data_IF_432528066486
#
_entry.id   IF_432528066486
#
_cell.length_a   1.000
_cell.length_b   1.000
_cell.length_c   1.000
_cell.angle_alpha   90.00
_cell.angle_beta   90.00
_cell.angle_gamma   90.00
#
_symmetry.space_group_name_H-M   'P 1'
#
loop_
_entity.id
_entity.type
_entity.pdbx_description
1 polymer ?
#
# COMPACT_ATOMS: atom_id res chain seq x y z
N UNK A 1 -53.78 51.63 -68.73
CA UNK A 1 -53.79 51.40 -70.18
C UNK A 1 -53.21 50.48 -70.70
N UNK A 2 -53.37 49.22 -70.78
CA UNK A 2 -53.06 48.59 -72.44
C UNK A 2 -51.17 47.77 -72.20
N UNK A 3 -51.51 46.39 -72.84
CA UNK A 3 -50.20 45.79 -72.80
C UNK A 3 -49.90 45.98 -74.01
N UNK A 4 -48.41 45.75 -74.63
CA UNK A 4 -47.96 44.53 -75.37
C UNK A 4 -46.39 44.18 -75.57
N UNK A 5 -46.22 42.56 -75.97
CA UNK A 5 -44.88 41.43 -76.28
C UNK A 5 -44.37 42.28 -77.48
N UNK A 6 -43.15 41.91 -77.85
CA UNK A 6 -42.74 40.64 -78.37
C UNK A 6 -41.31 40.39 -78.49
N UNK A 7 -40.90 39.20 -78.66
CA UNK A 7 -39.04 38.57 -78.55
C UNK A 7 -38.88 38.63 -80.12
N UNK A 8 -37.79 38.34 -80.81
CA UNK A 8 -36.42 37.65 -80.56
C UNK A 8 -35.34 37.73 -81.89
N UNK A 9 -34.07 36.96 -82.27
CA UNK A 9 -33.46 35.84 -81.73
C UNK A 9 -32.08 35.63 -81.82
N UNK A 10 -31.60 34.78 -80.67
CA UNK A 10 -30.48 34.33 -81.14
C UNK A 10 -29.39 33.33 -82.27
N UNK A 11 -28.15 33.28 -81.92
CA UNK A 11 -27.71 32.40 -82.64
C UNK A 11 -26.75 31.35 -81.52
N UNK A 12 -26.37 30.22 -81.76
CA UNK A 12 -25.07 29.45 -81.02
C UNK A 12 -24.41 29.16 -81.89
N UNK A 13 -22.72 28.17 -81.68
CA UNK A 13 -22.50 27.14 -81.96
C UNK A 13 -21.77 26.34 -81.13
N UNK A 14 -21.34 24.65 -81.55
CA UNK A 14 -21.81 23.91 -80.17
C UNK A 14 -20.20 22.96 -81.11
N UNK A 15 -19.47 22.48 -80.04
CA UNK A 15 -18.24 21.53 -79.96
C UNK A 15 -17.08 21.51 -79.29
N UNK A 16 -17.93 21.22 -77.91
CA UNK A 16 -16.75 20.48 -77.07
C UNK A 16 -17.43 19.73 -75.68
N UNK A 17 -18.18 18.69 -76.04
CA UNK A 17 -19.25 18.45 -74.74
C UNK A 17 -18.73 16.66 -75.12
N UNK A 18 -17.85 15.79 -75.83
CA UNK A 18 -17.89 14.37 -75.85
C UNK A 18 -16.85 13.93 -75.39
N UNK A 19 -15.21 15.03 -75.19
CA UNK A 19 -14.17 14.88 -74.77
C UNK A 19 -14.11 15.01 -72.98
N UNK A 20 -15.39 15.64 -72.21
CA UNK A 20 -15.34 15.94 -71.25
C UNK A 20 -15.35 14.57 -70.34
N UNK A 21 -16.71 13.71 -71.24
CA UNK A 21 -17.06 12.94 -70.39
C UNK A 21 -16.30 11.64 -69.82
N UNK A 22 -15.27 11.31 -70.49
CA UNK A 22 -14.57 10.49 -70.23
C UNK A 22 -13.08 10.44 -69.00
N UNK A 23 -12.96 11.83 -68.97
CA UNK A 23 -12.04 12.11 -67.90
C UNK A 23 -12.87 12.77 -66.30
N UNK A 24 -14.41 12.54 -66.99
CA UNK A 24 -14.86 13.28 -65.71
C UNK A 24 -15.42 11.61 -64.39
N UNK A 25 -15.32 10.70 -65.25
CA UNK A 25 -15.92 9.11 -64.56
C UNK A 25 -14.49 8.42 -64.58
N UNK A 26 -13.21 8.84 -64.44
CA UNK A 26 -11.96 8.27 -63.99
C UNK A 26 -11.77 8.82 -62.85
N UNK A 27 -12.60 10.17 -62.68
CA UNK A 27 -11.82 11.21 -61.71
C UNK A 27 -13.02 10.37 -60.31
N UNK A 28 -14.10 10.54 -61.08
CA UNK A 28 -15.27 10.04 -60.04
C UNK A 28 -14.80 8.52 -59.12
N UNK A 29 -14.20 7.30 -60.14
CA UNK A 29 -13.53 6.23 -59.17
C UNK A 29 -12.33 6.12 -58.11
N UNK A 30 -11.99 7.34 -59.05
CA UNK A 30 -10.35 7.62 -58.17
C UNK A 30 -10.54 8.27 -56.53
N UNK A 31 -11.72 9.19 -56.51
CA UNK A 31 -12.37 10.19 -55.76
C UNK A 31 -12.59 9.22 -54.94
N UNK A 32 -13.74 8.06 -55.03
CA UNK A 32 -14.42 7.53 -54.85
C UNK A 32 -13.51 5.90 -53.77
N UNK A 33 -12.57 5.75 -54.40
CA UNK A 33 -11.62 4.86 -54.13
C UNK A 33 -10.91 5.80 -52.43
N UNK A 34 -10.51 6.61 -52.88
CA UNK A 34 -9.44 7.55 -51.57
C UNK A 34 -10.82 7.77 -50.78
N UNK A 35 -12.60 8.48 -50.90
CA UNK A 35 -13.10 8.04 -49.58
C UNK A 35 -12.98 6.95 -49.17
N UNK A 36 -13.04 5.56 -49.85
CA UNK A 36 -13.12 4.32 -48.95
C UNK A 36 -12.37 4.06 -48.07
N UNK A 37 -10.82 4.38 -48.97
CA UNK A 37 -9.45 4.08 -47.84
C UNK A 37 -9.77 5.15 -46.24
N UNK A 38 -10.45 6.27 -46.68
CA UNK A 38 -10.50 7.43 -45.80
C UNK A 38 -11.10 6.54 -44.76
N UNK A 39 -12.11 6.22 -44.97
CA UNK A 39 -13.07 5.54 -44.05
C UNK A 39 -12.13 4.40 -43.35
N UNK A 40 -11.78 3.55 -44.43
CA UNK A 40 -11.04 2.49 -43.34
C UNK A 40 -10.00 2.56 -42.73
N UNK A 41 -9.53 3.79 -42.75
CA UNK A 41 -8.32 4.08 -41.99
C UNK A 41 -8.92 5.22 -40.97
N UNK A 42 -10.31 5.61 -40.71
CA UNK A 42 -10.72 6.33 -39.75
C UNK A 42 -11.29 5.17 -38.55
N UNK A 43 -12.05 4.17 -39.44
CA UNK A 43 -12.05 2.88 -38.24
C UNK A 43 -11.33 1.90 -38.26
N UNK A 44 -9.97 1.89 -38.54
CA UNK A 44 -8.73 1.44 -37.72
C UNK A 44 -8.05 2.31 -36.72
N UNK A 45 -8.77 3.58 -36.94
CA UNK A 45 -7.73 4.72 -35.96
C UNK A 45 -8.77 4.69 -34.51
N UNK A 46 -9.93 4.28 -35.04
CA UNK A 46 -10.82 4.43 -34.05
C UNK A 46 -11.17 3.21 -32.71
N UNK A 47 -11.17 1.82 -34.40
CA UNK A 47 -10.59 0.80 -33.38
C UNK A 47 -9.48 0.58 -32.38
N UNK A 48 -8.25 1.11 -32.85
CA UNK A 48 -6.96 1.43 -31.94
C UNK A 48 -6.74 2.54 -31.05
N UNK A 49 -7.76 3.41 -31.15
CA UNK A 49 -8.17 4.43 -29.89
C UNK A 49 -9.00 3.38 -28.90
N UNK A 50 -9.99 2.74 -29.27
CA UNK A 50 -10.94 2.01 -28.57
C UNK A 50 -10.30 0.93 -27.58
N UNK A 51 -9.25 0.52 -28.65
CA UNK A 51 -8.18 -1.00 -27.98
C UNK A 51 -6.94 -0.65 -26.75
N UNK A 52 -6.62 0.70 -26.91
CA UNK A 52 -5.97 1.35 -26.29
C UNK A 52 -6.27 1.76 -24.92
N UNK A 53 -7.57 2.65 -24.95
CA UNK A 53 -8.58 2.75 -23.96
C UNK A 53 -8.81 1.68 -23.49
N UNK A 54 -8.98 0.86 -23.72
CA UNK A 54 -9.62 -0.86 -22.95
C UNK A 54 -8.06 -1.45 -22.47
N UNK A 55 -6.89 -0.87 -23.29
CA UNK A 55 -5.40 -1.40 -22.64
C UNK A 55 -5.14 -0.56 -21.12
N UNK A 56 -5.68 0.70 -21.41
CA UNK A 56 -5.53 1.69 -19.53
C UNK A 56 -6.44 1.28 -18.86
N UNK A 57 -8.06 0.65 -19.43
CA UNK A 57 -8.47 0.64 -18.72
C UNK A 57 -8.29 -1.25 -17.75
N UNK A 58 -8.13 -2.01 -18.64
CA UNK A 58 -7.80 -3.00 -17.78
C UNK A 58 -6.31 -3.12 -17.36
N UNK A 59 -4.92 -2.30 -17.32
CA UNK A 59 -4.34 -1.79 -16.84
C UNK A 59 -4.56 -1.08 -15.48
N UNK A 60 -5.93 -0.53 -15.24
CA UNK A 60 -6.04 0.15 -14.28
C UNK A 60 -6.96 -0.75 -13.48
N UNK A 61 -7.59 -1.89 -13.83
CA UNK A 61 -7.88 -3.05 -13.08
C UNK A 61 -7.12 -4.12 -13.18
N UNK A 62 -5.72 -4.68 -13.57
CA UNK A 62 -4.78 -5.40 -12.98
C UNK A 62 -3.74 -4.85 -12.42
N UNK A 63 -3.61 -3.40 -11.64
CA UNK A 63 -3.29 -3.42 -10.39
C UNK A 63 -3.35 -3.98 -9.58
N UNK A 64 -2.51 -5.69 -9.08
CA UNK A 64 -2.56 -6.38 -8.23
C UNK A 64 -3.50 -5.36 -6.99
N UNK A 65 -4.42 -5.73 -6.58
CA UNK A 65 -4.88 -4.76 -5.21
C UNK A 65 -4.27 -5.29 -3.93
N UNK A 66 -3.12 -4.12 -4.34
CA UNK A 66 -2.16 -4.38 -2.61
C UNK A 66 -3.51 -4.76 -1.32
N UNK A 67 -3.34 -5.77 -0.88
CA UNK A 67 -4.65 -5.48 0.39
C UNK A 67 -3.71 -5.10 1.61
N UNK A 68 -3.26 -3.53 1.34
CA UNK A 68 -2.48 -2.72 2.76
C UNK A 68 -3.99 -1.25 2.88
N UNK A 69 -5.42 -1.87 2.63
CA UNK A 69 -5.63 -1.33 3.57
C UNK A 69 -5.46 -0.83 5.01
N UNK A 70 -4.48 0.10 5.57
CA UNK A 70 -4.71 0.39 6.65
C UNK A 70 -5.57 0.41 7.91
N UNK A 71 -5.51 -0.64 8.43
CA UNK A 71 -6.88 -0.88 9.48
C UNK A 71 -7.11 0.23 10.53
N UNK A 72 -7.95 0.87 10.49
CA UNK A 72 -8.07 2.00 11.33
C UNK A 72 -8.04 1.49 12.97
N UNK A 73 -7.07 1.93 13.53
CA UNK A 73 -6.93 1.23 14.92
C UNK A 73 -7.79 2.81 16.07
N UNK A 74 -8.84 2.66 16.48
CA UNK A 74 -9.40 3.20 17.11
C UNK A 74 -8.26 3.45 18.68
N UNK A 75 -7.66 4.92 18.85
CA UNK A 75 -6.74 4.82 19.88
C UNK A 75 -7.30 6.04 21.04
N UNK A 76 -9.12 6.24 20.75
CA UNK A 76 -9.60 7.37 21.66
C UNK A 76 -9.49 6.72 23.37
N UNK A 77 -9.38 5.30 23.19
CA UNK A 77 -9.04 4.64 24.40
C UNK A 77 -7.84 4.94 25.68
N UNK A 78 -7.13 4.81 24.56
CA UNK A 78 -5.63 5.08 24.86
C UNK A 78 -5.38 6.53 25.49
N UNK A 79 -5.50 7.31 24.56
CA UNK A 79 -6.10 8.78 24.75
C UNK A 79 -6.47 9.35 26.41
N UNK A 80 -7.72 8.11 26.62
CA UNK A 80 -8.42 8.29 27.63
C UNK A 80 -7.73 8.34 28.82
N UNK A 81 -6.98 7.42 28.87
CA UNK A 81 -6.26 6.81 29.90
C UNK A 81 -4.93 7.42 30.73
N UNK A 82 -4.67 8.42 29.35
CA UNK A 82 -3.87 8.96 29.99
C UNK A 82 -2.26 8.78 30.73
N UNK A 83 -1.96 7.51 30.52
CA UNK A 83 -1.11 7.00 31.42
C UNK A 83 0.49 6.89 30.79
N UNK A 84 1.32 6.94 31.46
CA UNK A 84 2.50 7.20 31.04
C UNK A 84 3.06 6.03 30.25
N UNK A 85 4.17 7.01 28.94
CA UNK A 85 4.65 5.46 28.02
C UNK A 85 6.13 5.32 28.34
N UNK A 86 7.47 4.39 28.58
CA UNK A 86 8.22 5.02 28.68
C UNK A 86 9.02 3.77 27.83
N UNK A 87 9.96 4.12 27.05
CA UNK A 87 10.64 3.28 25.95
C UNK A 87 12.05 2.85 26.15
N UNK A 88 12.27 1.35 26.45
CA UNK A 88 13.51 0.91 26.59
C UNK A 88 14.19 0.57 25.44
N UNK A 89 15.05 1.34 25.13
CA UNK A 89 16.17 1.14 24.59
C UNK A 89 17.04 0.67 24.67
N UNK A 90 18.72 0.16 23.56
CA UNK A 90 19.24 -0.88 24.39
C UNK A 90 20.03 -1.84 23.39
N UNK A 91 21.15 -2.07 23.25
CA UNK A 91 21.52 -3.09 22.15
C UNK A 91 20.91 -4.84 22.60
N UNK A 92 20.94 -5.65 21.34
CA UNK A 92 20.73 -6.92 21.67
C UNK A 92 21.75 -7.55 22.83
N UNK A 93 21.01 -8.46 24.00
CA UNK A 93 21.96 -8.89 24.91
C UNK A 93 22.27 -7.92 26.26
N UNK A 94 21.61 -6.50 26.01
CA UNK A 94 22.20 -5.78 27.65
C UNK A 94 21.08 -5.99 28.37
N UNK A 95 20.30 -6.63 28.78
CA UNK A 95 19.60 -7.07 30.14
C UNK A 95 18.46 -6.23 30.19
N UNK A 96 17.33 -5.79 28.75
CA UNK A 96 16.39 -5.08 28.71
C UNK A 96 15.50 -5.62 29.33
N UNK A 97 14.86 -6.76 28.96
CA UNK A 97 13.69 -7.43 29.31
C UNK A 97 14.08 -8.01 30.53
N UNK A 98 15.30 -8.50 31.16
CA UNK A 98 15.18 -8.80 32.57
C UNK A 98 14.78 -7.81 33.72
N UNK A 99 15.34 -6.61 33.36
CA UNK A 99 15.30 -4.90 33.97
C UNK A 99 13.73 -4.83 33.81
N UNK A 100 12.78 -4.79 32.53
CA UNK A 100 11.40 -4.90 32.20
C UNK A 100 10.57 -5.24 33.56
N UNK A 101 11.08 -6.95 33.29
CA UNK A 101 10.34 -7.99 34.32
C UNK A 101 10.12 -7.21 36.01
N UNK A 102 11.57 -6.53 36.29
CA UNK A 102 11.79 -5.93 37.98
C UNK A 102 10.87 -4.55 37.98
N UNK A 103 11.12 -4.06 36.94
CA UNK A 103 9.82 -2.74 36.88
C UNK A 103 9.00 -3.28 36.73
N UNK A 104 8.25 -3.89 35.81
CA UNK A 104 7.03 -4.42 36.00
C UNK A 104 6.50 -4.72 37.45
N UNK A 105 7.04 -5.51 38.27
CA UNK A 105 6.92 -6.23 39.40
C UNK A 105 6.94 -4.90 40.53
N UNK A 106 7.55 -4.12 40.24
CA UNK A 106 7.81 -2.99 41.35
C UNK A 106 7.12 -1.98 40.91
N UNK A 107 6.21 -1.74 40.08
CA UNK A 107 5.28 -0.11 39.34
C UNK A 107 4.13 -0.94 38.80
N UNK A 108 3.87 -2.44 38.79
CA UNK A 108 2.41 -2.55 37.81
C UNK A 108 2.20 -2.12 36.49
N UNK A 109 3.67 -1.64 35.86
CA UNK A 109 3.60 -1.39 34.61
C UNK A 109 2.86 -2.54 33.75
N UNK A 110 2.72 -2.23 32.29
CA UNK A 110 2.30 -2.78 31.69
C UNK A 110 3.79 -3.37 30.38
N UNK A 111 4.34 -4.66 30.11
CA UNK A 111 5.59 -4.75 29.56
C UNK A 111 5.07 -5.26 28.58
N UNK A 112 5.46 -4.29 27.15
CA UNK A 112 5.25 -4.61 26.03
C UNK A 112 6.46 -4.99 24.91
N UNK A 113 7.17 -6.23 24.87
CA UNK A 113 8.08 -6.27 23.99
C UNK A 113 7.85 -6.25 22.59
N UNK A 114 8.52 -5.34 22.04
CA UNK A 114 8.09 -5.89 20.14
C UNK A 114 8.51 -6.80 19.39
N UNK A 115 9.63 -7.94 20.15
CA UNK A 115 9.82 -9.02 19.65
C UNK A 115 9.25 -9.84 19.95
N UNK A 116 8.37 -10.00 21.45
CA UNK A 116 7.39 -10.93 21.50
C UNK A 116 6.40 -10.60 20.75
N UNK A 117 5.11 -9.78 20.76
CA UNK A 117 4.71 -9.18 19.59
C UNK A 117 4.91 -9.37 18.22
N UNK A 118 6.15 -9.41 17.37
CA UNK A 118 6.30 -10.04 16.78
C UNK A 118 6.16 -11.86 16.67
N UNK A 119 6.74 -12.35 17.76
CA UNK A 119 6.89 -13.96 17.53
C UNK A 119 5.37 -14.54 17.71
N UNK A 120 4.67 -13.82 18.63
CA UNK A 120 3.70 -14.18 19.11
C UNK A 120 2.81 -14.09 17.22
N UNK A 121 2.61 -12.63 16.99
CA UNK A 121 1.71 -12.76 15.80
C UNK A 121 2.60 -13.48 14.48
N UNK A 122 3.60 -14.55 14.38
CA UNK A 122 4.32 -15.11 13.77
C UNK A 122 3.70 -16.54 14.12
N UNK A 123 3.94 -16.82 15.44
CA UNK A 123 2.95 -18.14 15.66
C UNK A 123 1.78 -18.35 15.96
N UNK A 124 0.58 -17.65 15.59
CA UNK A 124 -0.88 -16.88 15.43
C UNK A 124 -0.83 -17.43 14.04
N UNK A 125 -0.13 -17.51 13.21
CA UNK A 125 0.05 -17.43 11.47
C UNK A 125 0.65 -19.57 11.74
N UNK A 126 1.43 -20.15 12.39
CA UNK A 126 1.67 -21.28 12.16
C UNK A 126 0.93 -22.41 13.35
N UNK A 127 0.35 -21.93 14.36
CA UNK A 127 -0.51 -22.79 14.92
C UNK A 127 -1.76 -23.62 14.05
N UNK A 128 -2.09 -22.85 12.89
CA UNK A 128 -3.18 -23.04 12.09
C UNK A 128 -2.41 -23.90 10.80
N UNK A 129 -1.58 -24.08 10.79
CA UNK A 129 -1.15 -25.27 9.95
C UNK A 129 -1.32 -26.73 10.37
N UNK A 130 -1.65 -26.80 11.54
CA UNK A 130 -1.31 -28.49 12.55
C UNK A 130 -2.92 -28.75 12.65
N UNK A 131 -3.85 -28.12 12.35
CA UNK A 131 -5.10 -28.40 12.84
C UNK A 131 -6.19 -29.42 10.82
N UNK A 132 -6.28 -29.85 11.33
CA UNK A 132 -7.46 -30.95 10.15
C UNK A 132 -8.62 -30.01 10.46
N UNK A 133 -9.27 -29.29 9.27
CA UNK A 133 -10.52 -28.97 9.25
C UNK A 133 -10.99 -27.67 9.75
N UNK A 134 -10.61 -26.86 8.14
CA UNK A 134 -11.93 -25.66 8.19
C UNK A 134 -12.03 -24.75 9.07
N UNK A 135 -10.55 -23.65 10.17
CA UNK A 135 -10.89 -22.61 10.76
C UNK A 135 -9.98 -21.76 9.84
N UNK A 136 -9.56 -21.36 8.75
CA UNK A 136 -8.57 -20.06 8.66
C UNK A 136 -8.79 -18.79 9.52
N UNK A 137 -8.60 -18.96 10.42
CA UNK A 137 -8.27 -17.91 11.15
C UNK A 137 -6.56 -17.62 11.89
N UNK A 138 -5.97 -18.06 10.30
CA UNK A 138 -4.68 -17.54 10.24
C UNK A 138 -4.08 -16.19 10.23
N UNK A 139 -2.79 -15.95 10.71
CA UNK A 139 -2.58 -14.47 10.69
C UNK A 139 -1.78 -13.85 8.95
N UNK A 140 -2.16 -13.40 8.01
CA UNK A 140 -1.69 -13.36 6.72
C UNK A 140 -0.57 -12.32 7.09
N UNK A 141 -0.49 -11.36 8.20
CA UNK A 141 0.71 -10.60 8.48
C UNK A 141 1.61 -11.66 8.68
N UNK A 142 1.31 -12.37 10.31
CA UNK A 142 2.27 -13.63 10.52
C UNK A 142 3.17 -14.35 10.21
N UNK A 143 2.75 -14.67 8.45
CA UNK A 143 3.08 -15.54 7.51
C UNK A 143 4.20 -14.59 7.16
N UNK A 144 4.36 -13.23 6.49
CA UNK A 144 5.06 -12.44 6.16
C UNK A 144 6.16 -11.93 7.24
N UNK A 145 5.45 -11.93 8.29
CA UNK A 145 6.74 -11.49 9.57
C UNK A 145 7.70 -13.26 9.52
N UNK A 146 7.26 -14.49 9.38
CA UNK A 146 8.34 -15.01 9.17
C UNK A 146 9.24 -14.89 8.80
N UNK A 147 9.05 -14.67 7.54
CA UNK A 147 10.41 -14.95 5.94
C UNK A 147 11.68 -13.72 6.63
N UNK A 148 10.92 -12.49 7.30
CA UNK A 148 12.09 -11.49 7.65
C UNK A 148 12.28 -11.78 8.58
N UNK A 149 11.72 -12.22 9.79
CA UNK A 149 12.33 -12.34 11.23
C UNK A 149 13.66 -13.68 10.81
N UNK A 150 13.65 -14.58 10.09
CA UNK A 150 14.16 -15.98 9.84
C UNK A 150 15.58 -14.97 9.15
N UNK A 151 15.08 -14.04 8.35
CA UNK A 151 16.37 -13.15 7.17
C UNK A 151 17.35 -12.50 8.48
N UNK A 152 16.81 -12.45 9.80
CA UNK A 152 17.77 -10.96 10.91
C UNK A 152 17.28 -9.61 9.93
N UNK A 153 15.91 -9.65 8.99
CA UNK A 153 15.54 -7.89 8.65
C UNK A 153 14.84 -7.87 9.11
N UNK A 154 15.02 -6.05 9.91
CA UNK A 154 14.37 -5.18 10.15
C UNK A 154 12.71 -5.28 9.42
N UNK A 155 11.60 -5.69 10.35
CA UNK A 155 10.01 -5.54 10.50
C UNK A 155 10.13 -4.36 9.97
N UNK A 156 9.02 -4.01 8.18
CA UNK A 156 8.73 -2.49 8.60
C UNK A 156 8.12 -2.06 9.84
N UNK A 157 8.39 -0.62 9.39
CA UNK A 157 7.93 0.67 10.87
C UNK A 157 6.69 0.53 10.89
N UNK A 158 5.38 0.48 10.18
CA UNK A 158 3.75 0.57 10.26
C UNK A 158 3.42 -0.63 10.73
N UNK A 159 3.80 -1.91 10.93
CA UNK A 159 3.47 -3.28 11.36
C UNK A 159 3.97 -3.40 12.71
N UNK A 160 5.16 -3.25 13.22
CA UNK A 160 5.57 -2.90 14.42
C UNK A 160 4.63 -2.07 14.86
N UNK A 161 4.25 -1.06 14.62
CA UNK A 161 3.49 0.03 15.57
C UNK A 161 2.13 -0.60 15.61
N UNK A 162 1.29 -0.92 14.61
CA UNK A 162 -0.41 -1.60 14.56
C UNK A 162 -0.31 -2.50 15.67
N UNK A 163 1.36 -3.33 15.71
CA UNK A 163 1.32 -4.79 16.49
C UNK A 163 1.15 -3.52 18.05
N UNK A 164 2.29 -3.18 18.62
CA UNK A 164 2.19 -2.06 19.40
C UNK A 164 0.61 -1.59 19.69
N UNK A 165 -0.02 -1.12 19.02
CA UNK A 165 -1.10 -0.12 19.36
C UNK A 165 -2.09 -0.98 19.68
N UNK A 166 -2.39 -2.09 18.89
CA UNK A 166 -3.12 -3.32 19.48
C UNK A 166 -2.94 -4.07 21.10
N UNK A 167 -1.75 -3.80 21.25
CA UNK A 167 -1.16 -4.67 22.80
C UNK A 167 -1.49 -3.47 23.78
N UNK A 168 -0.96 -2.39 23.55
CA UNK A 168 -1.45 -1.21 24.50
C UNK A 168 -3.08 -1.14 24.59
N UNK A 169 -3.97 -1.12 23.42
CA UNK A 169 -5.78 -0.93 23.81
C UNK A 169 -6.10 -2.39 24.50
N UNK A 170 -5.31 -3.66 24.49
CA UNK A 170 -5.74 -4.60 25.09
C UNK A 170 -5.41 -4.43 26.66
N UNK A 171 -4.24 -3.65 26.89
CA UNK A 171 -3.46 -3.91 28.20
C UNK A 171 -4.25 -2.44 28.88
N UNK A 172 -4.62 -1.29 28.10
CA UNK A 172 -6.19 -0.23 28.69
C UNK A 172 -7.05 -0.64 29.08
N UNK A 173 -7.48 -1.91 28.34
CA UNK A 173 -8.70 -2.36 28.77
C UNK A 173 -9.23 -3.30 30.06
N UNK A 174 -7.57 -3.48 30.35
CA UNK A 174 -7.30 -4.40 31.67
C UNK A 174 -6.74 -3.01 32.51
N UNK A 175 -7.05 -1.81 32.75
CA UNK A 175 -6.86 -1.05 33.64
C UNK A 175 -4.99 -0.79 33.91
N UNK A 176 -3.90 -1.07 32.94
CA UNK A 176 -2.77 -0.62 32.92
C UNK A 176 -2.40 0.73 33.30
N UNK A 177 -1.50 1.07 34.17
CA UNK A 177 -1.63 2.31 34.75
C UNK A 177 -0.09 2.79 33.99
N UNK A 178 0.65 2.56 32.79
CA UNK A 178 1.37 2.67 32.10
C UNK A 178 2.24 1.52 31.35
N UNK A 179 2.43 1.77 30.60
CA UNK A 179 3.21 1.07 29.43
C UNK A 179 5.23 1.25 29.60
N UNK A 180 5.78 0.36 29.41
CA UNK A 180 7.25 -0.61 29.17
C UNK A 180 7.40 -0.77 27.43
N UNK A 181 7.72 -0.45 26.91
CA UNK A 181 7.69 -0.48 25.89
C UNK A 181 9.67 -0.82 25.05
N UNK A 182 9.38 -1.66 25.08
CA UNK A 182 10.93 -2.74 25.03
C UNK A 182 11.24 -3.06 23.63
N UNK A 183 12.27 -2.52 23.10
CA UNK A 183 12.79 -3.21 21.55
C UNK A 183 12.66 -2.09 20.40
N UNK A 184 11.78 -1.11 20.62
CA UNK A 184 10.74 -0.02 19.88
C UNK A 184 10.81 1.26 20.81
N UNK A 185 11.32 2.50 20.42
CA UNK A 185 11.97 2.39 18.27
C UNK A 185 13.40 2.04 18.42
N UNK A 186 13.56 1.53 17.51
CA UNK A 186 15.14 1.07 16.86
C UNK A 186 15.43 2.27 16.02
N UNK A 187 14.39 3.08 15.21
CA UNK A 187 14.70 4.00 14.01
C UNK A 187 14.35 5.18 14.68
N UNK A 188 14.78 6.50 14.60
CA UNK A 188 14.28 7.97 15.08
C UNK A 188 12.50 7.92 14.35
N UNK A 189 12.45 7.82 13.25
CA UNK A 189 11.37 6.99 12.51
C UNK A 189 10.26 6.58 12.90
N UNK A 190 9.94 5.65 14.26
CA UNK A 190 9.30 5.00 14.92
C UNK A 190 9.08 5.48 15.79
N UNK A 191 9.85 6.57 16.67
CA UNK A 191 9.92 7.22 17.62
C UNK A 191 8.73 8.38 16.96
N UNK A 192 9.26 9.13 16.37
CA UNK A 192 8.10 10.48 15.54
C UNK A 192 7.13 9.71 14.90
N UNK A 193 6.65 8.56 14.39
CA UNK A 193 5.58 8.24 14.08
C UNK A 193 4.92 7.45 15.29
N UNK A 194 5.32 6.97 16.30
CA UNK A 194 4.55 6.70 17.25
C UNK A 194 4.15 7.79 18.32
N UNK A 195 4.77 9.23 18.42
CA UNK A 195 4.60 10.59 19.35
C UNK A 195 3.58 10.79 18.29
N UNK A 196 3.28 11.22 17.10
CA UNK A 196 2.28 11.57 16.31
C UNK A 196 0.94 10.85 16.59
N UNK A 197 0.94 9.71 16.39
CA UNK A 197 -0.14 8.65 16.31
C UNK A 197 -0.92 8.24 17.33
N UNK A 198 -0.25 8.32 18.47
CA UNK A 198 -0.26 7.94 20.02
C UNK A 198 -0.03 9.10 21.12
N UNK A 199 1.01 9.06 21.59
CA UNK A 199 1.58 10.52 22.25
C UNK A 199 2.87 10.34 22.93
N UNK A 200 3.27 11.72 22.72
CA UNK A 200 4.92 11.89 23.63
C UNK A 200 5.39 10.62 24.22
N UNK A 201 6.42 9.85 24.55
CA UNK A 201 6.83 9.26 25.75
C UNK A 201 7.01 10.06 26.64
N UNK A 202 7.64 9.62 27.76
CA UNK A 202 7.17 10.52 28.91
C UNK A 202 8.46 10.14 29.66
N UNK A 203 9.33 9.28 29.03
CA UNK A 203 10.73 9.00 29.50
C UNK A 203 11.36 7.84 28.34
N UNK A 204 12.79 7.89 28.32
CA UNK A 204 13.39 7.10 27.58
C UNK A 204 14.61 6.27 29.00
N UNK A 205 14.29 5.17 28.60
CA UNK A 205 15.68 4.41 29.55
C UNK A 205 16.72 3.80 28.26
N UNK A 206 17.34 4.35 28.31
CA UNK A 206 19.25 3.17 27.66
C UNK A 206 19.50 2.92 27.85
N UNK A 207 19.70 1.77 27.86
CA UNK A 207 20.77 0.35 28.51
C UNK A 207 22.11 0.59 27.67
N UNK A 208 23.08 1.38 28.22
CA UNK A 208 24.82 1.88 27.71
C UNK A 208 25.30 0.66 28.38
N UNK A 209 25.65 -0.54 27.34
CA UNK A 209 26.13 -1.57 27.73
C UNK A 209 27.48 -1.86 26.83
N UNK A 210 28.50 -2.08 27.28
CA UNK A 210 30.19 -2.28 26.49
C UNK A 210 29.63 -3.35 25.48
N UNK A 211 30.38 -3.27 24.18
CA UNK A 211 29.88 -4.16 23.34
C UNK A 211 30.61 -6.12 23.67
N UNK A 212 31.63 -5.89 24.39
CA UNK A 212 31.52 -7.09 25.03
C UNK A 212 31.28 -8.23 26.07
N UNK A 213 30.14 -7.04 26.39
CA UNK A 213 29.39 -7.68 27.46
C UNK A 213 28.17 -8.20 26.68
N UNK A 214 27.22 -7.69 25.91
CA UNK A 214 26.81 -7.68 24.89
C UNK A 214 26.92 -9.05 24.36
N UNK A 215 28.12 -9.07 23.57
CA UNK A 215 28.73 -10.69 22.88
C UNK A 215 28.88 -11.48 23.96
N UNK A 216 29.06 -11.60 24.76
CA UNK A 216 29.61 -12.43 25.98
C UNK A 216 27.93 -13.16 26.16
N UNK A 217 27.05 -12.10 26.38
CA UNK A 217 25.63 -12.46 26.87
C UNK A 217 24.91 -13.50 25.58
N UNK A 218 24.90 -12.24 24.13
CA UNK A 218 24.67 -13.08 23.36
C UNK A 218 24.87 -14.73 22.61
N UNK A 219 26.58 -15.10 22.85
CA UNK A 219 27.06 -16.07 22.84
C UNK A 219 26.69 -17.41 23.95
N UNK A 220 26.58 -16.65 25.35
CA UNK A 220 25.61 -17.51 26.27
C UNK A 220 24.45 -17.89 26.33
N UNK A 221 23.62 -16.96 26.14
CA UNK A 221 22.12 -17.12 25.36
C UNK A 221 21.59 -18.85 23.99
N UNK A 222 22.69 -18.26 23.03
CA UNK A 222 22.97 -19.40 22.00
C UNK A 222 23.04 -20.75 22.41
N UNK A 223 24.34 -20.84 23.54
CA UNK A 223 24.35 -22.38 24.25
C UNK A 223 23.14 -23.17 24.79
N UNK A 224 22.26 -22.37 25.08
CA UNK A 224 20.84 -22.39 25.55
C UNK A 224 19.75 -22.88 25.06
N UNK A 225 20.11 -22.68 23.79
CA UNK A 225 18.72 -22.95 22.72
C UNK A 225 18.97 -24.22 21.69
#
# INVERSE_FOLDING_TARGET
MVFKKKKNPAKTPRTDEKKKNVKEQKKNVEEKKKGEEKKKNDEEKKKNVEKEKNDEEKKKDNKAKTPNEKKHIDLTPLKKAAVPIIFIVGGPGSGKGTQCDKIVEKYGLSHLSSGDLLREEVERAYYTHKLPSKVKSGSPRGEKLSKIMQAGELVPLDVVLELIKEAMLKEVAKGSKGFLIDGYPREVKQGEQFEKEIQEAASVIFFDVNDDILIERLLKRAKTR
#
